data_IF_638297733661
#
_entry.id   IF_638297733661
#
_cell.length_a   1.000
_cell.length_b   1.000
_cell.length_c   1.000
_cell.angle_alpha   90.00
_cell.angle_beta   90.00
_cell.angle_gamma   90.00
#
_symmetry.space_group_name_H-M   'P 1'
#
loop_
_entity.id
_entity.type
_entity.pdbx_description
1 polymer ?
#
# COMPACT_ATOMS: atom_id res chain seq x y z
N UNK A 1 28.10 -16.86 28.75
CA UNK A 1 27.06 -15.66 28.74
C UNK A 1 26.00 -15.71 29.57
N UNK A 2 26.18 -14.93 30.95
CA UNK A 2 25.13 -15.14 32.26
C UNK A 2 23.74 -15.54 31.46
N UNK A 3 22.89 -16.73 31.68
CA UNK A 3 21.26 -16.11 31.61
C UNK A 3 20.75 -15.28 32.31
N UNK A 4 20.41 -14.02 31.95
CA UNK A 4 20.07 -13.09 32.63
C UNK A 4 18.41 -13.67 33.48
N UNK A 5 19.02 -13.58 34.42
CA UNK A 5 17.50 -14.33 35.71
C UNK A 5 16.40 -13.42 35.45
N UNK A 6 15.47 -13.75 34.46
CA UNK A 6 14.14 -13.24 34.26
C UNK A 6 13.48 -12.85 35.62
N UNK A 7 13.32 -13.80 36.73
CA UNK A 7 12.70 -13.29 38.09
C UNK A 7 13.53 -11.78 38.52
N UNK A 8 14.56 -11.79 37.69
CA UNK A 8 14.90 -10.19 38.76
C UNK A 8 14.21 -8.36 37.84
N UNK A 9 13.93 -8.90 36.40
CA UNK A 9 13.35 -8.35 35.96
C UNK A 9 12.04 -7.42 36.51
N UNK A 10 12.43 -6.11 35.93
CA UNK A 10 10.99 -5.35 36.44
C UNK A 10 9.72 -5.81 34.92
N UNK A 11 8.86 -5.92 35.93
CA UNK A 11 7.32 -6.51 34.62
C UNK A 11 7.42 -6.16 33.50
N UNK A 12 7.59 -4.63 33.13
CA UNK A 12 7.44 -4.03 31.71
C UNK A 12 8.75 -4.55 30.83
N UNK A 13 9.85 -5.05 31.55
CA UNK A 13 11.01 -6.11 30.71
C UNK A 13 10.51 -7.15 30.50
N UNK A 14 9.64 -8.27 31.38
CA UNK A 14 9.69 -9.18 31.04
C UNK A 14 8.63 -8.87 29.64
N UNK A 15 8.00 -8.03 30.21
CA UNK A 15 6.89 -7.93 28.96
C UNK A 15 6.98 -7.36 27.75
N UNK A 16 7.66 -6.81 27.67
CA UNK A 16 8.47 -6.25 26.64
C UNK A 16 9.64 -7.10 25.98
N UNK A 17 9.60 -8.29 26.59
CA UNK A 17 10.95 -9.52 26.08
C UNK A 17 9.70 -10.18 25.21
N UNK A 18 8.69 -10.72 25.77
CA UNK A 18 7.78 -11.33 25.02
C UNK A 18 7.32 -10.90 24.05
N UNK A 19 7.17 -9.57 23.60
CA UNK A 19 6.28 -9.08 22.47
C UNK A 19 7.37 -8.60 21.45
N UNK A 20 8.49 -8.97 22.01
CA UNK A 20 9.68 -8.43 20.74
C UNK A 20 9.84 -9.31 20.23
N UNK A 21 10.11 -10.72 21.15
CA UNK A 21 10.07 -11.78 20.70
C UNK A 21 8.76 -12.29 19.34
N UNK A 22 7.46 -12.24 19.58
CA UNK A 22 6.33 -12.42 18.97
C UNK A 22 6.03 -11.75 17.75
N UNK A 23 6.90 -10.75 17.47
CA UNK A 23 6.71 -9.47 16.91
C UNK A 23 7.89 -9.89 15.67
N UNK A 24 8.63 -10.27 15.99
CA UNK A 24 9.81 -10.23 15.63
C UNK A 24 10.31 -11.48 14.98
N UNK A 25 9.87 -12.53 15.48
CA UNK A 25 10.29 -13.95 15.46
C UNK A 25 8.80 -14.95 15.18
N UNK A 26 7.89 -14.38 15.71
CA UNK A 26 6.83 -14.93 15.69
C UNK A 26 6.44 -16.41 16.44
N UNK A 27 7.27 -16.07 17.65
CA UNK A 27 7.92 -17.08 18.35
C UNK A 27 8.20 -16.48 19.80
N UNK A 28 8.27 -17.60 20.53
CA UNK A 28 8.28 -17.15 22.16
C UNK A 28 9.44 -16.88 22.05
N UNK A 29 10.41 -16.12 23.14
CA UNK A 29 11.60 -15.78 23.80
C UNK A 29 12.53 -17.13 23.92
N UNK A 30 11.90 -18.54 24.22
CA UNK A 30 12.92 -19.43 24.76
C UNK A 30 12.30 -20.61 23.75
N UNK A 31 11.45 -20.20 22.50
CA UNK A 31 11.52 -21.51 21.41
C UNK A 31 12.51 -20.69 20.40
N UNK A 32 13.71 -20.01 20.41
CA UNK A 32 14.15 -19.00 19.43
C UNK A 32 15.31 -20.11 19.06
N UNK A 33 15.73 -20.45 17.84
CA UNK A 33 17.06 -20.60 17.61
C UNK A 33 18.41 -20.20 18.43
N UNK A 34 19.95 -20.78 18.24
CA UNK A 34 20.71 -19.82 19.29
C UNK A 34 21.06 -18.49 18.06
N UNK A 35 20.65 -18.60 16.63
CA UNK A 35 21.03 -17.57 15.87
C UNK A 35 20.09 -16.05 15.91
N UNK A 36 18.79 -16.72 16.28
CA UNK A 36 17.69 -15.46 16.58
C UNK A 36 17.94 -15.06 17.71
N UNK A 37 18.39 -15.96 18.90
CA UNK A 37 18.59 -15.41 20.10
C UNK A 37 20.09 -14.32 20.13
N UNK A 38 20.64 -14.59 19.10
CA UNK A 38 21.99 -13.66 19.44
C UNK A 38 21.60 -12.02 18.67
N UNK A 39 20.81 -11.68 17.77
CA UNK A 39 20.07 -10.88 17.31
C UNK A 39 19.16 -10.12 18.50
N UNK A 40 18.42 -11.23 18.67
CA UNK A 40 17.20 -10.47 19.50
C UNK A 40 17.73 -10.26 20.86
N UNK A 41 19.12 -10.95 21.97
CA UNK A 41 19.28 -9.90 22.76
C UNK A 41 20.03 -8.10 22.55
N UNK A 42 20.31 -8.58 21.33
CA UNK A 42 20.83 -6.94 21.07
C UNK A 42 20.04 -5.98 20.83
N UNK A 43 19.04 -6.27 20.05
CA UNK A 43 17.31 -5.44 19.70
C UNK A 43 16.97 -5.47 21.21
N UNK A 44 16.26 -6.20 21.60
CA UNK A 44 16.25 -6.26 22.98
C UNK A 44 16.63 -4.89 24.10
N UNK A 45 17.97 -5.01 24.33
CA UNK A 45 19.11 -4.43 24.90
C UNK A 45 18.73 -2.50 24.49
N UNK A 46 18.79 -2.27 23.18
CA UNK A 46 18.40 -1.19 22.44
C UNK A 46 16.90 -0.76 22.55
N UNK A 47 16.02 -1.48 22.79
CA UNK A 47 14.23 -1.82 23.06
C UNK A 47 14.68 -1.08 24.43
N UNK A 48 14.87 -1.57 25.76
CA UNK A 48 14.95 -1.32 26.45
C UNK A 48 15.43 -0.15 27.16
N UNK A 49 16.56 0.62 26.21
CA UNK A 49 17.38 1.70 26.55
C UNK A 49 16.22 2.53 26.42
N UNK A 50 15.56 2.49 25.10
CA UNK A 50 14.56 3.52 24.59
C UNK A 50 13.62 3.54 25.61
N UNK A 51 12.56 2.37 26.14
CA UNK A 51 11.63 2.47 26.91
C UNK A 51 11.85 3.32 28.57
N UNK A 52 12.84 3.31 28.19
CA UNK A 52 13.43 3.65 29.98
C UNK A 52 13.76 5.47 29.43
N UNK A 53 14.68 5.64 28.57
CA UNK A 53 14.35 7.22 28.10
C UNK A 53 13.26 7.85 27.79
N UNK A 54 12.63 7.09 27.58
CA UNK A 54 11.30 7.87 26.85
C UNK A 54 9.91 7.53 28.79
N UNK A 55 10.70 6.88 29.63
CA UNK A 55 9.47 6.71 30.93
C UNK A 55 10.39 7.96 31.59
N UNK A 56 11.74 7.64 31.84
CA UNK A 56 11.64 8.56 32.58
C UNK A 56 11.70 9.95 31.88
N UNK A 57 11.71 10.47 30.71
CA UNK A 57 11.04 11.88 30.27
C UNK A 57 9.62 12.28 30.76
N UNK A 58 8.38 10.94 30.39
CA UNK A 58 7.41 10.35 30.72
C UNK A 58 6.67 11.65 32.16
N UNK A 59 7.88 11.23 33.34
CA UNK A 59 7.24 11.20 34.57
C UNK A 59 8.13 12.99 34.61
N UNK A 60 8.76 13.20 34.39
CA UNK A 60 9.31 14.34 34.13
C UNK A 60 8.46 15.45 33.61
N UNK A 61 7.50 15.25 32.65
CA UNK A 61 6.58 15.97 31.67
C UNK A 61 4.75 15.85 32.68
N UNK A 62 4.73 15.08 33.38
CA UNK A 62 3.94 14.54 34.21
C UNK A 62 2.51 14.18 33.50
N UNK A 63 2.74 12.98 32.55
CA UNK A 63 1.85 12.65 31.32
C UNK A 63 1.18 11.59 32.09
N UNK A 64 -0.39 11.04 32.48
CA UNK A 64 -1.15 10.49 32.62
C UNK A 64 -1.79 9.30 31.40
N UNK A 65 -1.35 8.33 31.91
CA UNK A 65 -2.31 7.12 30.98
C UNK A 65 -3.87 7.02 31.40
N UNK A 66 -4.85 6.80 30.33
CA UNK A 66 -5.76 6.62 30.27
C UNK A 66 -6.17 4.75 30.28
N UNK A 67 -7.05 4.54 31.06
CA UNK A 67 -7.80 2.78 31.12
C UNK A 67 -7.95 2.23 29.38
N UNK A 68 -8.18 3.18 28.65
CA UNK A 68 -8.41 2.67 27.24
C UNK A 68 -7.35 2.53 26.49
N UNK A 69 -5.52 2.87 26.65
CA UNK A 69 -4.66 2.56 26.59
C UNK A 69 -3.82 1.32 26.79
N UNK A 70 -4.38 0.92 27.99
CA UNK A 70 -4.48 -0.29 28.61
C UNK A 70 -4.94 -1.24 27.87
N UNK A 71 -6.25 -1.11 27.65
CA UNK A 71 -6.59 -1.98 26.61
C UNK A 71 -6.30 -2.12 25.21
N UNK A 72 -6.17 -1.41 24.87
CA UNK A 72 -5.76 -1.66 23.63
C UNK A 72 -3.87 -2.33 23.37
N UNK A 73 -3.19 -1.87 24.45
CA UNK A 73 -2.06 -2.39 24.24
C UNK A 73 -2.28 -4.54 24.81
N UNK A 74 -3.40 -4.61 25.48
CA UNK A 74 -3.79 -6.03 25.82
C UNK A 74 -3.88 -6.94 24.44
N UNK A 75 -5.17 -5.90 23.55
CA UNK A 75 -5.57 -6.83 22.58
C UNK A 75 -4.57 -7.19 21.53
N UNK A 76 -3.49 -6.68 21.27
CA UNK A 76 -2.47 -6.34 20.45
C UNK A 76 -1.67 -7.84 20.49
N UNK A 77 -1.79 -8.15 21.65
CA UNK A 77 -0.68 -9.24 22.57
C UNK A 77 -1.32 -10.72 22.11
N UNK A 78 -2.74 -10.30 22.40
CA UNK A 78 -3.48 -11.43 22.38
C UNK A 78 -3.83 -11.84 21.04
N UNK A 79 -3.71 -11.27 19.89
CA UNK A 79 -3.77 -11.83 18.75
C UNK A 79 -2.78 -12.41 18.12
N UNK A 80 -1.68 -12.72 19.29
CA UNK A 80 -0.87 -13.76 18.66
C UNK A 80 -0.57 -15.11 19.77
N UNK A 81 -1.87 -15.30 20.36
CA UNK A 81 -2.20 -16.25 20.75
C UNK A 81 -3.46 -16.97 20.31
N UNK A 82 -3.34 -18.46 19.86
CA UNK A 82 -4.67 -18.91 19.62
C UNK A 82 -5.94 -18.68 20.39
N UNK A 83 -5.44 -19.28 21.97
CA UNK A 83 -6.26 -20.39 22.74
C UNK A 83 -5.73 -19.10 24.31
N UNK A 84 -6.14 -18.84 25.27
CA UNK A 84 -6.54 -18.16 26.27
C UNK A 84 -5.44 -19.33 27.57
N UNK A 85 -5.40 -20.47 27.29
CA UNK A 85 -4.32 -21.96 28.16
C UNK A 85 -2.89 -21.37 27.56
N UNK A 86 -2.70 -20.99 26.34
CA UNK A 86 -1.38 -20.91 25.86
C UNK A 86 -1.03 -19.26 26.49
N UNK A 87 -1.81 -18.55 26.12
CA UNK A 87 -1.62 -17.08 26.49
C UNK A 87 -1.36 -17.17 27.99
N UNK A 88 -2.00 -17.60 28.98
CA UNK A 88 -1.57 -18.24 30.21
C UNK A 88 -0.33 -18.79 31.00
N UNK A 89 0.13 -19.58 29.85
CA UNK A 89 1.04 -20.26 30.47
C UNK A 89 2.28 -19.56 29.80
N UNK A 90 2.69 -18.67 28.57
CA UNK A 90 3.26 -17.69 28.55
C UNK A 90 3.55 -16.76 29.30
N UNK A 91 2.54 -16.37 29.91
CA UNK A 91 2.91 -15.17 30.89
C UNK A 91 3.16 -15.45 32.62
N UNK A 92 2.95 -17.14 32.70
CA UNK A 92 3.41 -17.94 34.14
C UNK A 92 4.75 -18.01 33.60
N UNK A 93 5.19 -18.62 32.39
CA UNK A 93 6.50 -18.95 32.08
C UNK A 93 7.41 -17.20 31.92
N UNK A 94 7.00 -16.52 31.26
CA UNK A 94 7.63 -15.40 31.80
C UNK A 94 7.69 -14.90 33.11
N UNK A 95 7.03 -15.21 33.75
CA UNK A 95 7.17 -14.71 35.01
C UNK A 95 6.40 -13.30 35.49
N UNK A 96 5.14 -13.20 34.71
CA UNK A 96 4.51 -11.93 34.94
C UNK A 96 2.66 -12.50 35.28
N UNK A 97 2.23 -11.93 36.47
CA UNK A 97 0.90 -12.28 36.82
C UNK A 97 0.36 -11.54 36.52
N UNK A 98 -1.11 -11.49 36.92
CA UNK A 98 -2.32 -9.94 36.43
C UNK A 98 -2.21 -8.56 36.66
N UNK A 99 -1.46 -8.80 38.19
CA UNK A 99 -1.21 -7.48 38.33
C UNK A 99 0.68 -6.99 37.84
N UNK A 100 1.38 -7.56 37.49
CA UNK A 100 2.55 -7.24 36.66
C UNK A 100 2.15 -7.08 34.74
N UNK A 101 1.18 -8.05 34.79
CA UNK A 101 0.62 -7.66 33.37
C UNK A 101 -0.07 -6.46 33.34
N UNK A 102 -0.96 -5.54 34.34
CA UNK A 102 -1.42 -4.49 34.31
C UNK A 102 -0.45 -3.59 34.10
N UNK A 103 0.77 -3.65 35.24
CA UNK A 103 1.83 -2.53 35.09
C UNK A 103 2.05 -2.60 33.82
N UNK A 104 2.78 -3.62 33.07
CA UNK A 104 3.56 -3.29 31.87
C UNK A 104 2.91 -3.13 30.91
N UNK A 105 1.32 -3.14 30.87
CA UNK A 105 0.40 -2.87 29.79
C UNK A 105 0.46 -1.18 30.37
N UNK A 106 -0.12 -0.85 31.72
CA UNK A 106 0.34 1.02 32.01
C UNK A 106 1.52 1.40 31.11
N UNK A 107 2.75 1.04 31.50
CA UNK A 107 4.17 1.48 30.99
C UNK A 107 3.91 1.50 29.56
N UNK A 108 3.51 0.52 28.54
CA UNK A 108 3.03 0.16 27.30
C UNK A 108 2.44 1.95 26.72
N UNK A 109 1.10 1.46 27.69
CA UNK A 109 0.59 2.96 27.12
C UNK A 109 0.90 4.52 27.53
N UNK A 110 1.97 4.34 28.48
CA UNK A 110 2.84 5.61 29.11
C UNK A 110 3.20 5.71 27.88
N UNK A 111 4.32 5.05 27.11
CA UNK A 111 5.69 5.19 26.05
C UNK A 111 4.29 5.91 24.74
N UNK A 112 3.23 5.22 24.42
CA UNK A 112 2.38 5.75 23.55
C UNK A 112 1.82 7.09 24.06
N UNK A 113 1.22 7.53 24.97
CA UNK A 113 0.83 8.79 25.03
C UNK A 113 2.10 9.32 25.09
N UNK A 114 3.49 9.31 25.76
CA UNK A 114 4.63 10.59 25.24
C UNK A 114 4.66 10.48 24.07
N UNK A 115 5.13 9.41 23.32
CA UNK A 115 5.29 9.52 21.69
C UNK A 115 4.02 10.63 21.18
N UNK A 116 2.74 10.35 21.27
CA UNK A 116 1.65 10.99 20.92
C UNK A 116 1.48 12.30 20.96
N UNK A 117 1.94 12.82 22.38
CA UNK A 117 2.13 14.23 22.98
C UNK A 117 3.26 15.03 22.83
N UNK A 118 4.27 14.08 22.20
CA UNK A 118 5.83 14.36 21.55
C UNK A 118 5.11 14.97 19.81
N UNK A 119 4.55 13.74 19.02
CA UNK A 119 3.97 14.29 17.72
C UNK A 119 3.47 15.48 18.04
N UNK A 120 2.24 15.65 18.32
CA UNK A 120 1.46 16.79 18.62
C UNK A 120 2.48 17.77 18.86
N UNK A 121 3.20 18.36 19.35
CA UNK A 121 4.30 19.54 19.37
C UNK A 121 4.89 20.13 17.91
N UNK A 122 4.59 19.05 16.85
CA UNK A 122 5.37 19.07 15.46
C UNK A 122 4.47 20.59 15.25
N UNK A 123 5.22 21.48 14.56
CA UNK A 123 4.78 22.79 14.04
C UNK A 123 3.84 22.61 12.90
N UNK A 124 2.28 23.23 12.84
CA UNK A 124 2.07 22.99 11.88
C UNK A 124 1.95 23.08 10.88
N UNK A 125 1.47 22.60 9.54
CA UNK A 125 1.80 23.09 7.93
C UNK A 125 0.68 23.99 8.08
N UNK A 126 1.09 25.02 7.37
CA UNK A 126 0.79 26.33 7.01
C UNK A 126 -0.09 26.17 5.57
N UNK A 127 -1.45 27.19 5.95
CA UNK A 127 -2.12 26.75 4.68
C UNK A 127 -1.44 27.83 3.30
N UNK A 128 -0.22 28.59 3.33
CA UNK A 128 0.43 29.00 2.73
C UNK A 128 1.48 28.37 1.50
N UNK A 129 1.91 27.33 2.29
CA UNK A 129 3.11 26.54 1.91
C UNK A 129 2.32 24.97 1.28
N UNK A 130 0.90 24.64 1.65
CA UNK A 130 0.15 23.99 0.87
C UNK A 130 -0.09 24.40 -0.68
N UNK A 131 -0.78 26.11 0.08
CA UNK A 131 -1.24 26.66 -1.66
C UNK A 131 0.43 26.87 -2.45
N UNK A 132 0.95 27.09 -2.14
CA UNK A 132 1.90 27.70 -2.92
C UNK A 132 2.32 25.96 -3.65
N UNK A 133 2.48 25.18 -2.72
CA UNK A 133 3.14 23.13 -3.76
C UNK A 133 2.02 22.87 -4.61
N UNK A 134 0.10 22.80 -4.48
CA UNK A 134 -0.86 22.50 -5.12
C UNK A 134 -0.12 23.34 -6.46
N UNK A 135 -0.21 24.85 -6.48
CA UNK A 135 -0.21 25.76 -7.33
C UNK A 135 0.59 25.08 -8.49
N UNK A 136 1.85 24.53 -8.03
CA UNK A 136 3.17 24.32 -8.80
C UNK A 136 2.83 22.48 -8.89
N UNK A 137 2.04 22.05 -8.61
CA UNK A 137 1.50 20.31 -8.86
C UNK A 137 0.18 20.40 -9.34
N UNK A 138 -0.57 21.32 -9.60
CA UNK A 138 -1.99 21.01 -10.37
C UNK A 138 -2.06 19.80 -11.03
N UNK A 139 -1.53 19.43 -12.04
CA UNK A 139 -1.31 18.48 -13.04
C UNK A 139 -1.74 16.76 -12.14
N UNK A 140 -1.07 16.78 -10.88
CA UNK A 140 -0.95 15.42 -10.04
C UNK A 140 -2.47 15.37 -9.46
N UNK A 141 -2.96 16.37 -9.63
CA UNK A 141 -4.66 16.42 -9.04
C UNK A 141 -5.70 16.28 -10.21
N UNK A 142 -4.98 16.39 -11.76
CA UNK A 142 -6.19 15.70 -12.49
C UNK A 142 -6.11 14.13 -13.26
N UNK A 143 -7.03 13.61 -12.74
CA UNK A 143 -6.80 12.02 -13.11
C UNK A 143 -7.68 12.30 -14.86
N UNK A 144 -6.80 12.11 -15.70
CA UNK A 144 -6.85 12.00 -17.45
C UNK A 144 -8.04 11.33 -17.55
N UNK A 145 -8.54 11.76 -18.85
CA UNK A 145 -9.50 10.68 -19.35
C UNK A 145 -8.99 9.19 -19.51
N UNK A 146 -9.41 8.18 -19.37
CA UNK A 146 -9.12 6.36 -19.28
C UNK A 146 -10.43 5.74 -20.35
N UNK A 147 -9.90 4.72 -21.11
CA UNK A 147 -11.25 4.09 -21.96
C UNK A 147 -10.37 2.73 -21.80
N UNK A 148 -11.22 1.89 -21.07
CA UNK A 148 -11.03 0.14 -20.94
C UNK A 148 -11.14 0.15 -22.39
N UNK A 149 -9.86 -1.05 -22.94
CA UNK A 149 -9.98 -0.91 -24.25
C UNK A 149 -9.57 -2.26 -24.72
N UNK A 150 -10.10 -3.18 -25.71
CA UNK A 150 -9.52 -4.43 -26.31
C UNK A 150 -8.82 -4.16 -27.95
N UNK A 151 -8.37 -4.69 -28.61
CA UNK A 151 -7.95 -4.08 -29.87
C UNK A 151 -7.55 -5.98 -30.09
N UNK A 152 -7.58 -5.71 -31.80
CA UNK A 152 -7.63 -7.11 -32.44
C UNK A 152 -7.32 -6.77 -33.81
N UNK A 153 -5.71 -6.99 -34.13
CA UNK A 153 -4.95 -6.51 -35.60
C UNK A 153 -4.71 -8.03 -36.05
N UNK A 154 -4.80 -7.79 -37.77
CA UNK A 154 -4.53 -8.00 -38.43
C UNK A 154 -2.94 -7.24 -39.47
N UNK A 155 -1.82 -7.98 -39.33
CA UNK A 155 -1.09 -7.71 -40.35
C UNK A 155 -0.75 -7.56 -41.47
N UNK A 156 -0.55 -6.17 -42.18
CA UNK A 156 -0.71 -6.07 -43.28
C UNK A 156 1.19 -6.62 -44.09
N UNK A 157 1.49 -7.79 -45.08
CA UNK A 157 2.83 -7.65 -45.27
C UNK A 157 2.43 -8.07 -46.59
N UNK A 158 2.62 -7.23 -47.48
CA UNK A 158 2.66 -7.45 -48.96
C UNK A 158 3.63 -8.67 -49.75
N UNK A 159 4.77 -8.76 -48.93
CA UNK A 159 5.80 -9.82 -49.56
C UNK A 159 4.97 -11.26 -48.94
N UNK A 160 4.42 -11.26 -48.24
CA UNK A 160 3.49 -12.82 -47.85
C UNK A 160 1.84 -13.09 -48.36
N UNK A 161 1.80 -13.81 -49.61
CA UNK A 161 0.94 -14.13 -50.03
C UNK A 161 -0.29 -14.40 -49.15
N UNK A 162 -0.54 -14.31 -48.39
CA UNK A 162 -1.78 -15.23 -47.33
C UNK A 162 -2.06 -13.41 -46.60
N UNK A 163 -0.77 -12.34 -46.57
CA UNK A 163 -1.13 -10.86 -45.69
C UNK A 163 -1.18 -10.40 -46.33
N UNK A 164 -0.96 -10.38 -47.92
CA UNK A 164 -1.52 -9.10 -48.53
C UNK A 164 -2.86 -7.93 -48.47
N UNK A 165 -2.96 -7.28 -48.88
CA UNK A 165 -3.84 -5.88 -47.57
C UNK A 165 -5.37 -6.22 -48.60
N UNK A 166 -5.88 -7.07 -49.91
CA UNK A 166 -6.19 -7.38 -50.20
C UNK A 166 -7.43 -8.31 -49.60
N UNK A 167 -6.43 -9.41 -49.04
CA UNK A 167 -6.51 -10.58 -48.43
C UNK A 167 -6.83 -10.06 -46.87
N UNK A 168 -6.33 -9.19 -46.23
CA UNK A 168 -6.22 -9.07 -44.56
C UNK A 168 -7.18 -8.35 -44.53
N UNK A 169 -7.44 -6.99 -45.95
CA UNK A 169 -8.90 -6.58 -45.55
C UNK A 169 -10.24 -7.55 -45.55
N UNK A 170 -10.17 -8.16 -46.53
CA UNK A 170 -11.43 -9.08 -46.56
C UNK A 170 -11.58 -10.24 -45.01
N UNK A 171 -10.40 -10.92 -45.06
CA UNK A 171 -10.70 -11.00 -43.06
C UNK A 171 -10.98 -10.21 -42.30
N UNK A 172 -10.66 -9.19 -42.53
CA UNK A 172 -10.82 -7.73 -41.23
C UNK A 172 -12.44 -7.65 -41.51
N UNK A 173 -12.95 -7.25 -42.25
CA UNK A 173 -14.02 -7.18 -43.05
C UNK A 173 -15.44 -8.25 -42.34
N UNK A 174 -14.81 -9.37 -42.16
CA UNK A 174 -15.52 -10.48 -42.40
C UNK A 174 -15.90 -10.55 -40.60
N UNK A 175 -14.66 -10.14 -39.43
CA UNK A 175 -14.16 -10.44 -38.70
C UNK A 175 -15.50 -9.24 -37.88
N UNK A 176 -15.01 -7.85 -38.50
CA UNK A 176 -16.03 -7.20 -37.76
C UNK A 176 -17.49 -7.17 -38.15
N UNK A 177 -18.07 -7.92 -39.20
CA UNK A 177 -19.64 -8.39 -39.62
C UNK A 177 -19.66 -9.10 -37.91
N UNK A 178 -18.86 -9.58 -37.74
CA UNK A 178 -18.97 -10.87 -36.17
C UNK A 178 -18.96 -10.21 -35.42
N UNK A 179 -17.93 -9.00 -35.28
CA UNK A 179 -18.72 -8.21 -33.96
C UNK A 179 -19.37 -7.25 -33.93
N UNK A 180 -19.80 -6.72 -34.81
CA UNK A 180 -20.97 -5.74 -34.92
C UNK A 180 -22.12 -6.72 -34.72
N UNK A 181 -22.44 -8.22 -35.08
CA UNK A 181 -23.49 -8.98 -34.72
C UNK A 181 -23.49 -9.67 -32.41
N UNK A 182 -22.47 -9.54 -32.62
CA UNK A 182 -22.44 -9.61 -31.04
C UNK A 182 -20.71 -9.40 -30.37
N UNK A 183 -20.55 -8.32 -29.89
CA UNK A 183 -19.45 -7.79 -29.84
C UNK A 183 -18.83 -8.70 -28.26
N UNK A 184 -19.39 -9.36 -27.63
CA UNK A 184 -18.81 -10.16 -26.10
C UNK A 184 -17.96 -10.87 -26.94
N UNK A 185 -18.12 -11.51 -28.40
CA UNK A 185 -17.10 -12.53 -29.08
C UNK A 185 -15.86 -12.02 -29.31
N UNK A 186 -15.57 -10.28 -29.00
CA UNK A 186 -14.37 -10.14 -29.19
C UNK A 186 -13.24 -10.89 -28.65
N UNK A 187 -13.22 -11.03 -27.43
CA UNK A 187 -11.75 -12.11 -26.86
C UNK A 187 -11.87 -13.09 -27.67
N UNK A 188 -13.05 -13.77 -27.93
CA UNK A 188 -12.44 -15.33 -28.46
C UNK A 188 -11.87 -15.28 -30.09
N UNK A 189 -12.10 -13.99 -30.38
CA UNK A 189 -11.93 -13.58 -31.88
C UNK A 189 -10.81 -12.62 -32.38
N UNK A 190 -10.44 -12.21 -31.09
CA UNK A 190 -8.85 -11.97 -30.57
C UNK A 190 -7.79 -12.92 -30.54
N UNK A 191 -8.24 -13.66 -29.48
CA UNK A 191 -7.41 -15.03 -29.50
C UNK A 191 -6.93 -15.96 -30.67
N UNK A 192 -8.20 -16.15 -31.58
CA UNK A 192 -8.13 -16.75 -32.55
C UNK A 192 -7.71 -16.40 -33.71
N UNK A 193 -7.89 -14.82 -33.81
CA UNK A 193 -7.57 -14.25 -35.24
C UNK A 193 -6.45 -13.03 -34.64
N UNK A 194 -6.41 -12.59 -33.91
CA UNK A 194 -5.08 -11.38 -33.74
C UNK A 194 -3.68 -11.44 -33.65
N UNK A 195 -2.92 -10.73 -34.24
CA UNK A 195 -1.64 -11.00 -34.90
C UNK A 195 -1.11 -9.86 -33.79
N UNK A 196 -1.85 -9.85 -32.54
CA UNK A 196 -0.95 -8.15 -31.41
C UNK A 196 -0.93 -8.92 -30.38
N UNK A 197 0.03 -8.75 -28.92
CA UNK A 197 0.65 -9.48 -28.31
C UNK A 197 -0.51 -9.68 -27.44
N UNK A 198 -1.36 -8.57 -27.22
CA UNK A 198 -2.73 -8.82 -26.36
C UNK A 198 -3.33 -10.16 -27.05
N UNK A 199 -3.56 -10.82 -28.17
CA UNK A 199 -3.90 -11.93 -28.67
C UNK A 199 -4.57 -13.23 -27.81
N UNK A 200 -3.58 -13.19 -26.95
CA UNK A 200 -3.98 -14.32 -25.92
C UNK A 200 -4.91 -14.04 -24.47
N UNK A 201 -4.93 -12.70 -24.14
CA UNK A 201 -5.65 -12.09 -23.28
C UNK A 201 -7.05 -11.47 -23.97
N UNK A 202 -7.35 -12.23 -25.03
CA UNK A 202 -8.55 -12.09 -25.39
C UNK A 202 -8.55 -10.28 -26.07
N UNK A 203 -7.40 -10.18 -26.81
CA UNK A 203 -7.18 -8.33 -26.74
C UNK A 203 -7.58 -7.31 -25.95
N UNK A 204 -7.25 -7.53 -24.77
CA UNK A 204 -7.05 -6.07 -23.70
C UNK A 204 -6.33 -5.15 -23.25
N UNK A 205 -6.46 -4.63 -23.49
CA UNK A 205 -5.62 -3.15 -23.23
C UNK A 205 -5.06 -2.75 -22.25
N UNK A 206 -6.75 -3.08 -21.60
CA UNK A 206 -6.75 -2.37 -19.98
C UNK A 206 -6.96 -0.68 -20.49
N UNK A 207 -6.79 -0.38 -19.50
CA UNK A 207 -7.19 1.01 -18.88
C UNK A 207 -6.13 2.31 -20.08
N UNK A 208 -6.75 2.59 -21.00
CA UNK A 208 -5.49 3.58 -22.05
C UNK A 208 -5.87 4.83 -21.68
N UNK A 209 -4.61 5.74 -21.64
CA UNK A 209 -4.63 7.10 -21.67
C UNK A 209 -4.46 7.57 -23.42
N UNK A 210 -5.11 8.39 -23.19
CA UNK A 210 -4.27 9.12 -24.46
C UNK A 210 -2.73 9.16 -24.87
N UNK A 211 -2.00 9.29 -25.91
CA UNK A 211 -0.95 8.94 -26.57
C UNK A 211 -0.29 8.00 -26.37
N UNK A 212 -1.18 6.91 -25.88
CA UNK A 212 -0.37 5.35 -25.37
C UNK A 212 -0.47 4.52 -26.49
N UNK A 213 -1.33 4.89 -27.33
CA UNK A 213 -1.60 4.39 -29.19
C UNK A 213 -0.65 4.87 -30.24
N UNK A 214 -1.27 4.15 -31.47
CA UNK A 214 -0.86 4.23 -32.84
C UNK A 214 -1.59 6.33 -32.83
N UNK A 215 -1.27 7.15 -33.25
CA UNK A 215 -2.12 8.28 -33.45
C UNK A 215 -3.42 8.32 -34.33
N UNK A 216 -3.68 7.05 -35.17
CA UNK A 216 -5.00 6.70 -35.57
C UNK A 216 -5.43 6.22 -34.74
N UNK A 217 -5.35 5.01 -33.86
CA UNK A 217 -5.95 4.47 -33.03
C UNK A 217 -6.48 5.33 -31.80
N UNK A 218 -5.79 6.00 -30.87
CA UNK A 218 -5.51 6.98 -30.63
C UNK A 218 -6.87 8.05 -30.76
N UNK A 219 -6.71 8.59 -31.52
CA UNK A 219 -8.18 9.12 -32.11
C UNK A 219 -8.96 8.59 -32.21
N UNK A 220 -9.33 7.54 -32.45
CA UNK A 220 -10.08 6.71 -32.91
C UNK A 220 -10.74 6.17 -31.75
N UNK A 221 -9.60 5.39 -30.81
CA UNK A 221 -10.73 4.96 -29.00
C UNK A 221 -11.75 6.10 -28.28
N UNK A 222 -10.47 6.82 -28.62
CA UNK A 222 -11.00 8.51 -27.68
C UNK A 222 -11.90 9.27 -28.32
N UNK A 223 -12.63 8.92 -29.09
CA UNK A 223 -14.10 9.24 -30.32
C UNK A 223 -14.68 8.56 -29.75
N UNK A 224 -14.69 7.30 -29.48
CA UNK A 224 -15.78 6.31 -29.16
C UNK A 224 -16.92 6.10 -28.13
N UNK A 225 -18.04 6.18 -27.96
CA UNK A 225 -19.00 5.59 -26.22
C UNK A 225 -18.70 4.23 -25.83
N UNK A 226 -18.82 4.29 -24.94
CA UNK A 226 -19.07 3.13 -23.87
C UNK A 226 -19.82 2.25 -24.68
N UNK A 227 -18.87 0.92 -24.94
CA UNK A 227 -19.77 -0.19 -25.32
C UNK A 227 -19.40 -0.26 -26.37
N UNK A 228 -18.90 0.34 -27.68
CA UNK A 228 -19.12 0.74 -28.83
C UNK A 228 -17.92 -0.04 -29.44
N UNK A 229 -17.84 -0.55 -30.98
CA UNK A 229 -16.59 -1.09 -31.63
C UNK A 229 -16.43 0.24 -32.49
N UNK A 230 -15.20 0.44 -33.26
CA UNK A 230 -14.33 1.19 -33.68
C UNK A 230 -15.09 0.57 -35.39
N UNK A 231 -14.76 1.31 -36.75
CA UNK A 231 -14.90 1.37 -37.77
C UNK A 231 -13.30 0.43 -37.66
N UNK A 232 -12.95 -0.17 -39.43
CA UNK A 232 -11.88 -0.66 -39.13
C UNK A 232 -10.88 0.25 -39.57
N UNK A 233 -9.80 0.88 -38.64
CA UNK A 233 -8.66 1.47 -38.69
C UNK A 233 -7.42 1.18 -39.49
N UNK A 234 -7.13 1.46 -40.17
CA UNK A 234 -5.59 1.07 -41.22
C UNK A 234 -4.39 2.34 -40.05
N UNK A 235 -3.44 1.31 -39.77
CA UNK A 235 -1.83 1.90 -39.35
C UNK A 235 -0.74 0.99 -39.63
N UNK A 236 0.66 1.97 -40.36
CA UNK A 236 1.34 1.22 -40.53
C UNK A 236 1.65 -0.60 -40.35
N UNK A 237 1.12 -0.95 -39.14
CA UNK A 237 1.42 -2.60 -39.58
C UNK A 237 0.05 -3.13 -39.82
N UNK A 238 -1.03 -2.45 -40.22
CA UNK A 238 -1.81 -3.74 -40.68
C UNK A 238 -3.65 -2.87 -40.38
N UNK A 239 -4.41 -3.62 -40.21
CA UNK A 239 -5.77 -3.34 -40.14
C UNK A 239 -5.79 -3.87 -38.50
N UNK A 240 -7.08 -2.86 -38.11
CA UNK A 240 -7.41 -2.87 -36.47
C UNK A 240 -8.82 -2.68 -36.25
N UNK A 241 -9.51 -3.27 -35.25
CA UNK A 241 -10.98 -2.84 -34.80
C UNK A 241 -10.33 -3.17 -33.35
N UNK A 242 -10.95 -1.90 -32.10
CA UNK A 242 -11.24 -1.39 -31.47
C UNK A 242 -12.26 -1.59 -30.83
N UNK A 243 -12.69 -2.39 -29.61
CA UNK A 243 -13.89 -1.69 -28.51
C UNK A 243 -13.48 -1.35 -27.38
N UNK A 244 -14.40 -0.41 -27.09
CA UNK A 244 -13.99 0.78 -25.93
C UNK A 244 -15.45 0.26 -25.04
N UNK A 245 -15.18 -0.52 -23.84
CA UNK A 245 -15.49 -1.53 -22.88
C UNK A 245 -16.21 -0.37 -21.82
N UNK A 246 -15.43 0.44 -21.35
CA UNK A 246 -15.68 1.34 -20.47
C UNK A 246 -14.80 2.98 -20.80
N UNK A 247 -15.53 4.26 -20.07
CA UNK A 247 -14.93 4.96 -20.52
C UNK A 247 -14.95 5.71 -18.77
N UNK A 248 -13.80 6.00 -18.39
CA UNK A 248 -13.73 7.03 -17.06
C UNK A 248 -13.37 8.50 -17.53
N UNK A 249 -14.19 9.39 -17.45
CA UNK A 249 -14.22 10.92 -17.42
C UNK A 249 -12.88 11.00 -17.03
N UNK A 250 -12.14 12.68 -17.75
CA UNK A 250 -11.74 12.95 -16.61
C UNK A 250 -11.87 13.70 -15.84
N UNK A 251 -11.40 13.59 -14.63
CA UNK A 251 -12.03 14.61 -12.88
C UNK A 251 -10.69 15.49 -12.55
N UNK A 252 -11.26 16.18 -11.78
CA UNK A 252 -10.38 16.81 -10.82
C UNK A 252 -10.24 16.59 -9.47
N UNK A 253 -9.33 16.66 -8.60
CA UNK A 253 -9.46 16.30 -7.15
C UNK A 253 -9.82 17.83 -6.96
N UNK A 254 -11.27 18.06 -6.30
CA UNK A 254 -11.98 19.64 -5.92
C UNK A 254 -10.57 20.10 -5.01
N UNK A 255 -10.04 21.38 -5.78
CA UNK A 255 -8.99 22.18 -4.58
C UNK A 255 -9.02 21.95 -3.04
N UNK A 256 -10.27 22.31 -2.71
CA UNK A 256 -10.22 22.19 -1.05
C UNK A 256 -10.21 20.76 -0.83
N UNK A 257 -10.48 19.36 -1.45
CA UNK A 257 -10.18 18.32 -1.12
C UNK A 257 -8.87 18.07 -1.15
N UNK A 258 -7.89 18.38 -2.32
CA UNK A 258 -6.03 18.57 -2.54
C UNK A 258 -5.85 18.89 -1.28
N UNK A 259 -5.40 20.20 -1.50
CA UNK A 259 -5.62 20.95 0.31
C UNK A 259 -5.57 20.74 0.83
N UNK A 260 -6.54 19.68 1.58
CA UNK A 260 -7.39 19.39 2.99
C UNK A 260 -5.95 17.99 2.64
N UNK A 261 -6.06 16.93 1.67
CA UNK A 261 -5.30 15.67 2.10
C UNK A 261 -3.72 16.25 2.10
N UNK A 262 -2.91 17.02 1.40
CA UNK A 262 -2.02 17.67 1.19
C UNK A 262 -1.67 18.03 3.24
N UNK A 263 -2.79 18.65 3.55
CA UNK A 263 -2.19 19.05 4.80
C UNK A 263 -1.89 17.96 5.80
N UNK A 264 -2.89 17.19 5.84
CA UNK A 264 -3.16 16.21 6.33
C UNK A 264 -1.86 15.14 6.65
N UNK A 265 -1.81 14.87 5.36
CA UNK A 265 0.07 13.84 4.85
C UNK A 265 1.31 14.52 5.32
N UNK A 266 1.01 15.83 5.30
CA UNK A 266 2.67 16.69 5.82
C UNK A 266 2.35 16.77 6.92
N UNK A 267 1.26 17.47 7.73
CA UNK A 267 1.24 17.25 9.46
C UNK A 267 1.31 15.93 9.96
N UNK A 268 0.95 14.46 9.36
CA UNK A 268 1.34 13.60 9.69
C UNK A 268 3.06 13.15 9.63
N UNK A 269 3.68 13.66 8.58
CA UNK A 269 5.08 13.67 8.59
C UNK A 269 5.48 14.43 8.96
N UNK A 270 5.46 15.67 9.73
CA UNK A 270 6.15 16.09 10.54
C UNK A 270 5.90 16.16 11.77
N UNK A 271 4.83 15.37 12.62
CA UNK A 271 4.81 14.63 13.49
C UNK A 271 5.58 13.43 13.93
N UNK A 272 5.32 12.74 12.62
CA UNK A 272 6.46 11.39 12.93
C UNK A 272 8.15 12.11 12.45
N UNK A 273 8.36 12.70 12.22
CA UNK A 273 9.67 13.67 11.75
C UNK A 273 10.33 14.20 12.88
N UNK A 274 9.26 14.93 13.93
CA UNK A 274 9.52 15.50 15.01
C UNK A 274 9.73 14.54 16.34
N UNK A 275 8.66 13.35 16.46
CA UNK A 275 9.21 12.72 17.38
C UNK A 275 10.16 11.35 17.18
N UNK A 276 10.85 10.93 15.55
CA UNK A 276 11.78 10.72 15.22
C UNK A 276 13.52 11.64 16.23
N UNK A 277 13.23 13.07 15.66
CA UNK A 277 14.27 13.38 16.12
C UNK A 277 14.28 14.12 17.77
N UNK A 278 12.92 14.24 18.67
CA UNK A 278 12.81 13.41 19.97
C UNK A 278 13.57 12.45 20.27
N UNK A 279 13.39 11.20 19.80
CA UNK A 279 14.14 10.18 20.23
C UNK A 279 15.46 10.25 20.19
N UNK A 280 16.00 10.36 18.89
CA UNK A 280 17.27 11.04 19.16
C UNK A 280 18.02 11.46 19.97
N UNK A 281 17.08 12.58 20.52
CA UNK A 281 17.83 13.48 21.67
C UNK A 281 17.79 12.75 22.78
N UNK A 282 17.16 11.64 23.36
CA UNK A 282 16.95 10.76 24.45
C UNK A 282 17.69 9.48 23.72
N UNK A 283 17.97 9.20 22.58
CA UNK A 283 18.56 7.48 22.49
C UNK A 283 20.13 8.05 22.80
N UNK A 284 20.60 9.17 22.25
CA UNK A 284 21.63 9.73 22.21
C UNK A 284 22.68 9.84 23.63
N UNK A 285 21.92 10.08 24.70
CA UNK A 285 22.54 10.15 25.89
C UNK A 285 22.47 8.58 26.77
#
# INVERSE_FOLDING_TARGET
MTACNVETLPMWQRYSRLKLSLSLHQCLPWQQTEEQQRLFVIQLARQWKLERAISERAEQQGIRVDENGIMSAQYVLRTFFDDEPSWLAALQHAGIDDAGLRQALAHEATLTAVLDAVAGQAPPVSDGEVETWYQQNVHRFQQPEKRLAHHLLLVIDDAQADSTRAIVADRMAALQRRLQMDPRRFARLAVRFSECPTALEGGKLGWIKRGMLYPELDAMLFSMRTDTLSPIVETAMGLHILWCEAIQPASEVPKAQALAQIREQWQETRRQQYQRQWLATIGAR
#
